data_IF_581710063027
#
_entry.id   IF_581710063027
#
_cell.length_a   1.000
_cell.length_b   1.000
_cell.length_c   1.000
_cell.angle_alpha   90.00
_cell.angle_beta   90.00
_cell.angle_gamma   90.00
#
_symmetry.space_group_name_H-M   'P 1'
#
loop_
_entity.id
_entity.type
_entity.pdbx_description
1 polymer ?
#
# COMPACT_ATOMS: atom_id res chain seq x y z
N UNK A 1 -6.04 19.31 -2.21
CA UNK A 1 -6.43 18.62 -0.85
C UNK A 1 -6.19 17.28 -1.34
N UNK A 2 -5.20 16.49 -0.14
CA UNK A 2 -4.32 15.59 0.01
C UNK A 2 -5.06 14.24 0.07
N UNK A 3 -5.35 13.47 -0.06
CA UNK A 3 -6.21 12.50 0.71
C UNK A 3 -5.98 11.85 2.03
N UNK A 4 -4.29 11.05 1.59
CA UNK A 4 -3.53 10.87 2.55
C UNK A 4 -3.63 11.39 3.97
N UNK A 5 -4.07 13.12 4.08
CA UNK A 5 -4.08 13.58 5.18
C UNK A 5 -5.30 14.21 5.59
N UNK A 6 -5.97 13.60 4.62
CA UNK A 6 -7.72 13.93 5.69
C UNK A 6 -7.76 12.94 6.77
N UNK A 7 -9.44 13.91 7.36
CA UNK A 7 -9.30 13.14 9.26
C UNK A 7 -10.92 13.00 8.87
N UNK A 8 -11.67 12.63 8.19
CA UNK A 8 -13.04 12.34 8.32
C UNK A 8 -13.37 11.18 8.96
N UNK A 9 -11.69 10.33 8.80
CA UNK A 9 -11.86 8.96 9.80
C UNK A 9 -11.88 9.21 11.02
N UNK A 10 -11.84 10.52 12.14
CA UNK A 10 -12.02 10.90 13.34
C UNK A 10 -13.82 10.70 13.76
N UNK A 11 -14.48 10.87 12.62
CA UNK A 11 -15.90 10.48 13.24
C UNK A 11 -16.21 9.08 13.36
N UNK A 12 -15.37 8.19 13.01
CA UNK A 12 -15.58 6.89 13.22
C UNK A 12 -14.65 6.04 14.11
N UNK A 13 -13.93 6.49 14.57
CA UNK A 13 -12.74 5.98 15.21
C UNK A 13 -12.30 6.64 16.59
N UNK A 14 -12.40 6.03 17.73
CA UNK A 14 -11.89 6.62 19.09
C UNK A 14 -10.39 6.29 19.32
N UNK A 15 -9.14 7.11 19.12
CA UNK A 15 -7.82 6.19 19.17
C UNK A 15 -7.34 6.51 20.88
N UNK A 16 -8.11 6.57 21.83
CA UNK A 16 -8.04 6.39 23.12
C UNK A 16 -8.78 5.01 23.49
N UNK A 17 -9.33 4.36 22.84
CA UNK A 17 -9.92 3.12 23.27
C UNK A 17 -8.54 1.98 23.38
N UNK A 18 -8.52 1.00 24.41
CA UNK A 18 -7.31 0.39 24.42
C UNK A 18 -7.07 -0.91 23.37
N UNK A 19 -7.98 -1.03 23.10
CA UNK A 19 -8.02 -2.41 21.46
C UNK A 19 -7.88 -1.91 20.53
N UNK A 20 -7.38 -0.26 20.56
CA UNK A 20 -7.26 0.14 18.89
C UNK A 20 -5.81 0.29 18.80
N UNK A 21 -5.81 -0.43 17.46
CA UNK A 21 -4.25 -0.48 16.86
C UNK A 21 -4.16 0.25 15.61
N UNK A 22 -2.99 1.09 15.76
CA UNK A 22 -2.53 1.98 14.49
C UNK A 22 -1.14 1.65 13.76
N UNK A 23 -1.34 2.62 12.81
CA UNK A 23 0.30 2.45 12.10
C UNK A 23 0.56 1.37 11.01
N UNK A 24 1.52 1.24 10.08
CA UNK A 24 1.68 1.14 8.80
C UNK A 24 2.15 -0.24 9.23
N UNK A 25 1.97 -1.63 9.12
CA UNK A 25 3.11 -2.91 9.44
C UNK A 25 3.01 -3.71 8.21
N UNK A 26 4.31 -4.04 7.85
CA UNK A 26 5.16 -4.64 6.81
C UNK A 26 5.42 -6.10 7.34
N UNK A 27 4.82 -7.35 6.67
CA UNK A 27 5.38 -8.84 6.90
C UNK A 27 5.68 -9.47 5.30
N UNK A 28 6.89 -10.09 5.81
CA UNK A 28 7.15 -10.46 4.41
C UNK A 28 7.08 -11.97 4.28
N UNK A 29 6.86 -13.05 3.52
CA UNK A 29 7.18 -14.47 2.96
C UNK A 29 8.87 -14.01 3.03
N UNK A 30 9.52 -15.78 3.49
CA UNK A 30 10.76 -15.98 3.81
C UNK A 30 11.92 -15.82 2.53
N UNK A 31 10.92 -16.38 1.11
CA UNK A 31 11.82 -16.58 0.00
C UNK A 31 11.11 -14.86 -0.54
N UNK A 32 10.82 -13.77 -0.29
CA UNK A 32 10.68 -12.48 -0.68
C UNK A 32 12.08 -12.30 -1.21
N UNK A 33 12.64 -11.94 -2.06
CA UNK A 33 13.65 -11.53 -2.77
C UNK A 33 14.52 -10.01 -1.83
N UNK A 34 15.90 -10.60 -0.90
CA UNK A 34 16.56 -9.34 -0.30
C UNK A 34 16.21 -8.14 -0.77
N UNK A 35 16.85 -7.55 -2.09
CA UNK A 35 16.59 -6.11 -2.24
C UNK A 35 15.20 -5.61 -2.41
N UNK A 36 14.31 -6.36 -3.32
CA UNK A 36 12.78 -6.03 -3.35
C UNK A 36 12.32 -5.73 -1.65
N UNK A 37 12.70 -6.40 -0.63
CA UNK A 37 12.37 -6.41 0.67
C UNK A 37 13.18 -5.24 1.67
N UNK A 38 14.67 -4.93 0.69
CA UNK A 38 14.96 -3.84 1.40
C UNK A 38 14.44 -2.28 0.53
N UNK A 39 14.09 -2.37 -0.62
CA UNK A 39 13.23 -0.80 -1.10
C UNK A 39 12.40 -1.09 -0.40
N UNK A 40 11.16 -1.96 -0.06
CA UNK A 40 9.65 -1.67 0.31
C UNK A 40 10.08 -1.27 1.77
N UNK A 41 10.88 -2.14 2.72
CA UNK A 41 11.18 -1.16 4.16
C UNK A 41 11.33 -0.32 3.99
N UNK A 42 12.29 0.09 3.31
CA UNK A 42 13.23 1.90 3.27
C UNK A 42 11.81 2.64 3.07
N UNK A 43 10.70 2.45 1.78
CA UNK A 43 9.52 3.15 1.71
C UNK A 43 8.56 3.32 2.55
N UNK A 44 7.77 2.12 3.61
CA UNK A 44 7.03 1.71 4.58
C UNK A 44 7.60 2.82 5.55
N UNK A 45 9.40 2.40 5.47
CA UNK A 45 9.31 3.55 6.93
C UNK A 45 9.57 5.09 6.46
N UNK A 46 9.84 5.47 5.22
CA UNK A 46 9.49 6.90 4.86
C UNK A 46 8.33 7.25 4.95
N UNK A 47 6.78 6.51 4.79
CA UNK A 47 5.50 6.84 4.59
C UNK A 47 5.20 6.73 6.39
N UNK A 48 5.67 6.14 7.08
CA UNK A 48 5.14 5.97 8.50
C UNK A 48 5.61 7.34 9.00
N UNK A 49 6.72 8.38 8.51
CA UNK A 49 7.07 9.50 9.06
C UNK A 49 6.26 10.53 8.28
N UNK A 50 5.49 10.44 7.32
CA UNK A 50 5.12 10.97 6.69
C UNK A 50 3.74 11.67 6.63
N UNK A 51 3.16 10.13 7.07
CA UNK A 51 2.02 9.94 6.87
C UNK A 51 0.88 9.03 8.14
N UNK A 52 0.00 9.76 8.62
CA UNK A 52 -0.45 8.99 9.76
C UNK A 52 -1.69 7.90 9.45
N UNK A 53 -1.68 6.28 10.17
CA UNK A 53 -2.91 5.60 10.04
C UNK A 53 -3.00 5.34 11.34
N UNK A 54 -4.59 5.93 10.90
CA UNK A 54 -5.56 5.74 12.24
C UNK A 54 -6.00 4.42 12.44
N UNK A 55 -5.85 3.34 11.54
CA UNK A 55 -6.05 2.28 11.68
C UNK A 55 -4.84 1.10 11.42
N UNK A 56 -4.74 0.24 12.36
CA UNK A 56 -3.35 -0.85 11.58
C UNK A 56 -3.63 -1.43 10.88
N UNK A 57 -2.77 -1.27 9.07
CA UNK A 57 -3.21 -1.40 8.03
C UNK A 57 -1.58 -2.67 8.54
N UNK A 58 -2.14 -3.84 8.18
CA UNK A 58 -0.41 -5.00 7.49
C UNK A 58 -0.37 -5.24 5.71
N UNK A 59 0.59 -5.01 5.54
CA UNK A 59 0.62 -5.49 3.87
C UNK A 59 2.12 -6.60 4.20
N UNK A 60 1.20 -7.58 3.33
CA UNK A 60 1.68 -8.79 3.49
C UNK A 60 2.56 -8.75 1.96
N UNK A 61 3.49 -9.13 1.91
CA UNK A 61 4.75 -9.13 0.48
C UNK A 61 4.44 -10.69 0.71
N UNK A 62 4.51 -11.49 -0.94
CA UNK A 62 4.39 -12.77 -0.55
C UNK A 62 5.10 -12.84 -2.19
N UNK A 63 5.86 -14.05 -2.30
CA UNK A 63 6.94 -14.66 -2.29
C UNK A 63 6.42 -15.06 -4.23
N UNK A 64 4.92 -15.45 -3.64
CA UNK A 64 4.19 -15.79 -5.37
C UNK A 64 4.53 -14.62 -6.20
N UNK A 65 4.27 -15.48 -7.54
CA UNK A 65 4.61 -14.62 -8.77
C UNK A 65 3.05 -13.92 -9.03
N UNK A 66 2.03 -14.31 -8.96
CA UNK A 66 0.62 -13.32 -8.70
C UNK A 66 0.07 -13.96 -7.30
N UNK A 67 -1.08 -13.15 -6.86
CA UNK A 67 -2.09 -13.39 -5.69
C UNK A 67 -3.42 -13.61 -6.32
N UNK A 68 -4.23 -14.31 -5.41
CA UNK A 68 -5.61 -14.45 -6.02
C UNK A 68 -6.57 -13.87 -5.10
N UNK A 69 -7.07 -12.89 -5.50
CA UNK A 69 -7.95 -11.98 -5.62
C UNK A 69 -9.24 -12.62 -4.91
N UNK A 70 -10.33 -11.59 -4.36
CA UNK A 70 -11.48 -12.41 -3.77
C UNK A 70 -12.74 -13.27 -5.35
N UNK A 71 -12.84 -12.53 -6.00
CA UNK A 71 -13.14 -12.81 -7.13
C UNK A 71 -12.42 -13.82 -8.15
N UNK A 72 -11.59 -14.75 -7.54
CA UNK A 72 -10.96 -15.49 -7.99
C UNK A 72 -9.70 -14.94 -9.07
N UNK A 73 -9.16 -13.58 -9.45
CA UNK A 73 -8.30 -13.04 -10.74
C UNK A 73 -6.78 -13.33 -10.07
N UNK A 74 -6.18 -13.41 -11.04
CA UNK A 74 -4.71 -13.48 -10.35
C UNK A 74 -4.37 -11.92 -10.29
N UNK A 75 -3.54 -11.04 -9.24
CA UNK A 75 -3.24 -9.74 -9.06
C UNK A 75 -1.77 -9.46 -8.86
N UNK A 76 -1.67 -8.19 -9.12
CA UNK A 76 -0.12 -8.14 -8.13
C UNK A 76 -0.62 -7.22 -6.97
N UNK A 77 -1.39 -6.74 -6.89
CA UNK A 77 -1.71 -6.06 -5.69
C UNK A 77 -3.57 -6.34 -4.81
N UNK A 78 -3.37 -6.32 -4.07
CA UNK A 78 -5.07 -6.30 -3.18
C UNK A 78 -4.67 -5.50 -1.79
N UNK A 79 -5.84 -4.53 -2.09
CA UNK A 79 -6.68 -4.12 -0.57
C UNK A 79 -7.76 -4.96 -0.36
N UNK A 80 -8.07 -5.58 1.06
CA UNK A 80 -8.73 -5.78 1.46
C UNK A 80 -9.61 -4.79 2.14
N UNK A 81 -11.14 -4.27 2.02
CA UNK A 81 -12.04 -3.33 2.80
C UNK A 81 -12.73 -4.22 3.24
N UNK A 82 -12.48 -3.75 4.77
CA UNK A 82 -13.45 -4.68 5.67
C UNK A 82 -15.08 -3.80 5.43
N UNK A 83 -16.08 -4.61 5.47
CA UNK A 83 -17.51 -4.10 6.05
C UNK A 83 -17.64 -3.35 7.17
N UNK A 84 -17.05 -4.32 8.13
CA UNK A 84 -17.01 -3.44 9.89
C UNK A 84 -15.85 -2.61 10.02
N UNK A 85 -16.32 -1.52 10.40
CA UNK A 85 -14.97 -0.71 10.45
C UNK A 85 -13.97 -0.72 11.71
N UNK A 86 -14.31 -2.47 12.74
CA UNK A 86 -13.40 -2.51 13.41
C UNK A 86 -12.46 -3.46 13.25
N UNK A 87 -12.79 -3.92 11.97
CA UNK A 87 -11.99 -5.00 10.95
C UNK A 87 -10.85 -4.66 10.57
N UNK A 88 -9.43 -5.07 11.14
CA UNK A 88 -8.56 -4.84 10.76
C UNK A 88 -8.46 -4.34 9.02
N UNK A 89 -8.28 -3.80 8.38
CA UNK A 89 -7.84 -4.20 6.84
C UNK A 89 -6.37 -4.43 6.59
N UNK A 90 -6.19 -4.99 5.56
CA UNK A 90 -4.87 -5.30 5.05
C UNK A 90 -4.27 -5.25 3.68
N UNK A 91 -3.36 -5.37 3.30
CA UNK A 91 -2.58 -5.11 1.59
C UNK A 91 -2.02 -6.84 1.54
N UNK A 92 -2.38 -7.24 0.11
CA UNK A 92 -1.29 -8.18 -0.25
C UNK A 92 -0.48 -7.45 -1.48
N UNK A 93 0.69 -7.67 -1.57
CA UNK A 93 1.58 -7.84 -2.91
C UNK A 93 2.00 -9.02 -3.18
N UNK A 94 2.18 -9.56 -4.72
CA UNK A 94 3.32 -10.59 -5.30
C UNK A 94 4.35 -9.83 -5.66
N UNK A 95 5.44 -10.34 -5.08
CA UNK A 95 7.00 -9.95 -5.81
C UNK A 95 7.74 -10.98 -6.47
N UNK A 96 7.12 -12.08 -6.71
CA UNK A 96 7.69 -13.13 -7.60
C UNK A 96 8.18 -13.25 -8.92
N UNK A 97 7.41 -12.16 -9.55
CA UNK A 97 8.21 -12.07 -10.72
C UNK A 97 9.18 -10.71 -10.84
N UNK A 98 10.57 -10.51 -9.66
CA UNK A 98 11.42 -9.91 -9.39
C UNK A 98 12.32 -9.75 -10.43
N UNK A 99 12.80 -11.23 -10.97
CA UNK A 99 13.57 -11.34 -11.65
C UNK A 99 13.53 -10.94 -13.50
N UNK A 100 12.03 -11.42 -13.79
CA UNK A 100 11.37 -11.01 -14.79
C UNK A 100 11.32 -9.59 -15.34
N UNK A 101 10.88 -8.46 -14.24
CA UNK A 101 11.07 -7.36 -14.40
C UNK A 101 11.83 -7.03 -13.93
N UNK A 102 13.17 -7.03 -13.06
CA UNK A 102 14.58 -6.80 -13.58
C UNK A 102 15.08 -7.03 -14.98
N UNK A 103 14.69 -7.88 -15.83
CA UNK A 103 15.57 -8.05 -16.78
C UNK A 103 14.87 -7.49 -18.15
N UNK A 104 13.51 -7.00 -17.79
CA UNK A 104 12.85 -6.76 -18.55
C UNK A 104 12.87 -4.53 -18.78
N UNK A 105 13.20 -4.29 -16.96
CA UNK A 105 12.90 -2.93 -17.02
C UNK A 105 14.33 -2.49 -16.23
N UNK A 106 15.00 -3.38 -15.80
CA UNK A 106 16.05 -3.04 -14.92
C UNK A 106 15.84 -2.23 -13.67
N UNK A 107 16.44 -2.32 -13.01
CA UNK A 107 16.82 -2.56 -11.10
C UNK A 107 15.64 -1.58 -10.75
N UNK A 108 15.70 0.10 -11.22
CA UNK A 108 15.12 1.01 -10.29
C UNK A 108 13.54 1.13 -10.87
N UNK A 109 13.15 0.71 -12.11
CA UNK A 109 11.58 0.52 -12.69
C UNK A 109 11.26 -0.76 -12.08
N UNK A 110 11.79 -1.93 -11.76
CA UNK A 110 11.21 -3.08 -10.81
C UNK A 110 10.71 -2.95 -9.68
N UNK A 111 11.57 -2.28 -9.01
CA UNK A 111 11.71 -1.94 -8.05
C UNK A 111 10.43 -0.41 -7.23
N UNK A 112 10.38 0.55 -8.12
CA UNK A 112 9.44 1.47 -8.83
C UNK A 112 8.01 0.43 -8.45
N UNK A 113 7.98 -0.06 -9.42
CA UNK A 113 6.97 -0.80 -9.48
C UNK A 113 5.88 -1.37 -8.38
N UNK A 114 6.74 -2.18 -7.38
CA UNK A 114 6.57 -2.58 -6.07
C UNK A 114 6.01 -1.51 -5.81
N UNK A 115 6.69 -0.84 -5.37
CA UNK A 115 6.41 0.46 -4.39
C UNK A 115 5.30 1.51 -4.90
N UNK A 116 5.09 1.24 -6.05
CA UNK A 116 3.67 2.47 -6.79
C UNK A 116 2.64 1.10 -6.57
N UNK A 117 2.60 0.01 -6.86
CA UNK A 117 1.48 -1.03 -5.94
C UNK A 117 1.05 -0.96 -4.66
N UNK A 118 2.14 -0.35 -4.05
CA UNK A 118 2.13 0.05 -2.60
C UNK A 118 0.94 1.02 -2.01
N UNK A 119 2.06 2.24 -2.78
CA UNK A 119 0.99 3.35 -2.53
C UNK A 119 0.01 3.57 -2.92
N UNK A 120 -0.87 2.55 -4.49
CA UNK A 120 -1.52 2.27 -4.81
C UNK A 120 -2.89 1.49 -4.04
N UNK A 121 -2.53 0.72 -3.57
CA UNK A 121 -3.23 -0.14 -2.91
C UNK A 121 -3.49 0.65 -1.28
N UNK A 122 -2.18 1.40 -0.33
CA UNK A 122 -2.58 2.18 0.57
C UNK A 122 -3.66 3.56 0.05
N UNK A 123 -3.51 3.80 -0.86
CA UNK A 123 -4.62 4.87 -1.42
C UNK A 123 -5.88 4.42 -1.29
N UNK A 124 -6.10 3.15 -1.57
CA UNK A 124 -7.35 2.45 -1.41
C UNK A 124 -7.75 2.52 0.72
N UNK A 125 -7.23 2.50 1.01
CA UNK A 125 -6.75 2.57 2.30
C UNK A 125 -7.45 3.51 2.83
N UNK A 126 -7.01 4.96 2.11
CA UNK A 126 -6.96 6.22 2.30
C UNK A 126 -8.40 6.76 2.13
N UNK A 127 -8.88 6.34 1.02
CA UNK A 127 -10.13 6.32 0.06
C UNK A 127 -11.46 5.66 1.15
N UNK A 128 -11.15 4.13 1.63
CA UNK A 128 -12.21 3.57 2.32
C UNK A 128 -12.07 4.17 3.88
N UNK A 129 -10.79 4.68 4.52
CA UNK A 129 -11.20 5.26 5.94
C UNK A 129 -11.89 6.31 6.10
N UNK A 130 -11.50 7.18 4.92
CA UNK A 130 -12.07 8.66 4.71
C UNK A 130 -13.38 8.61 4.30
N UNK A 131 -13.84 7.24 4.25
CA UNK A 131 -15.50 7.55 3.27
C UNK A 131 -15.39 8.08 2.29
N UNK A 132 -14.20 8.08 1.24
CA UNK A 132 -14.84 8.66 -0.11
C UNK A 132 -15.90 8.21 -0.89
N UNK A 133 -16.56 8.94 -1.94
CA UNK A 133 -17.67 8.35 -2.65
C UNK A 133 -17.25 8.59 -3.95
N UNK A 134 -16.35 7.96 -4.73
CA UNK A 134 -16.61 7.76 -5.90
C UNK A 134 -17.15 6.64 -7.01
N UNK A 135 -16.87 6.73 -8.37
CA UNK A 135 -17.16 5.32 -9.36
C UNK A 135 -16.45 4.53 -9.11
N UNK A 136 -16.12 3.28 -9.42
CA UNK A 136 -15.41 2.33 -9.50
C UNK A 136 -13.91 2.72 -10.61
N UNK A 137 -14.16 3.68 -12.02
CA UNK A 137 -13.52 4.14 -12.13
C UNK A 137 -13.10 5.07 -11.73
N UNK A 138 -13.32 5.98 -11.07
CA UNK A 138 -13.26 7.61 -10.26
C UNK A 138 -12.35 6.47 -9.01
N UNK A 139 -12.66 5.76 -8.55
CA UNK A 139 -10.99 5.01 -7.09
C UNK A 139 -10.28 4.48 -7.88
N UNK A 140 -10.01 3.79 -9.32
CA UNK A 140 -8.60 3.18 -9.55
C UNK A 140 -8.10 4.64 -10.09
N UNK A 141 -8.63 5.42 -10.63
CA UNK A 141 -8.28 6.54 -11.13
C UNK A 141 -7.42 7.89 -10.05
N UNK A 142 -8.08 7.85 -9.13
CA UNK A 142 -7.48 8.86 -7.77
C UNK A 142 -6.16 7.68 -7.75
N UNK A 143 -6.60 5.97 -7.33
CA UNK A 143 -4.95 5.38 -6.58
C UNK A 143 -4.30 5.21 -7.61
N UNK A 144 -4.16 5.62 -8.92
CA UNK A 144 -3.12 5.89 -9.83
C UNK A 144 -2.37 6.80 -9.50
N UNK A 145 -3.30 8.20 -9.92
CA UNK A 145 -3.10 9.33 -9.50
C UNK A 145 -2.14 9.74 -8.35
N UNK A 146 -2.69 9.58 -7.09
CA UNK A 146 -1.72 9.29 -5.97
C UNK A 146 -0.43 8.53 -5.79
N UNK A 147 -0.69 7.27 -6.25
CA UNK A 147 0.64 6.92 -6.31
C UNK A 147 1.69 7.34 -7.11
N UNK A 148 1.36 7.76 -8.52
CA UNK A 148 2.38 8.99 -8.92
C UNK A 148 2.72 9.80 -8.05
N UNK A 149 2.10 10.67 -7.61
CA UNK A 149 2.49 11.67 -5.99
C UNK A 149 3.09 11.06 -5.00
N UNK A 150 3.04 9.92 -4.98
CA UNK A 150 3.50 9.20 -3.49
C UNK A 150 5.30 8.81 -3.99
N UNK A 151 5.30 8.54 -4.71
CA UNK A 151 6.68 8.38 -5.37
C UNK A 151 7.40 9.09 -5.92
N UNK A 152 6.73 10.34 -6.14
CA UNK A 152 7.56 11.78 -6.30
C UNK A 152 8.19 12.19 -5.37
N UNK A 153 7.18 12.10 -4.61
CA UNK A 153 7.82 12.69 -3.06
C UNK A 153 8.91 11.57 -2.65
N UNK A 154 8.92 10.54 -2.26
CA UNK A 154 9.73 9.48 -2.25
C UNK A 154 11.13 9.67 -2.68
N UNK A 155 11.00 10.24 -4.03
CA UNK A 155 12.37 10.33 -4.90
C UNK A 155 13.46 11.44 -4.44
N UNK A 156 11.87 12.60 -4.28
CA UNK A 156 12.74 14.14 -3.34
C UNK A 156 13.17 13.47 -1.77
N UNK A 157 13.13 12.35 -1.55
CA UNK A 157 13.92 12.38 0.32
C UNK A 157 15.43 11.39 -0.22
N UNK A 158 15.51 10.61 -1.34
CA UNK A 158 16.84 10.05 -2.00
C UNK A 158 17.24 10.07 -3.20
N UNK A 159 18.52 9.52 -3.52
CA UNK A 159 18.64 8.61 -4.50
C UNK A 159 17.93 7.86 -5.05
N UNK A 160 16.85 7.56 -6.29
CA UNK A 160 16.14 6.26 -6.59
C UNK A 160 16.21 4.75 -5.88
N UNK A 161 15.11 4.39 -5.57
CA UNK A 161 15.11 3.06 -4.94
C UNK A 161 16.26 2.16 -4.92
#
# INVERSE_FOLDING_TARGET
MHIWILTNWRKYYNLEEKSHRMGLRVKFDKDVDPEVRRAIKEFCKWIRREYFFPIRVPIYVKSSYKIKAMDGELVYGTFFEPFDRNDEPYIRISTGDYYDELEKRGKDDALGGYLFTIAHELTHYFQWINDIRLTRIGYERQATAYSGYIIDEYKETREHP
#
